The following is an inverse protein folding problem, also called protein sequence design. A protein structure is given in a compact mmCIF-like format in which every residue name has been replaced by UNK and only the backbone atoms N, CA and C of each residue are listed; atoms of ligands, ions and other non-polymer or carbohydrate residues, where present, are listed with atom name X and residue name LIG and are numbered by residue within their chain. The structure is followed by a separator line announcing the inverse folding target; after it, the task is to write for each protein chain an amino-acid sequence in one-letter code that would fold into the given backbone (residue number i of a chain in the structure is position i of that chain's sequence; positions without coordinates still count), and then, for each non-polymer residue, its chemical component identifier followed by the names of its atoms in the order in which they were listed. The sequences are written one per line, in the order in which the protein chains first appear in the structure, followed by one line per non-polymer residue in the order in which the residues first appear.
data_IF_400802838501
#
_entry.id   IF_400802838501
#
_cell.length_a   1.000
_cell.length_b   1.000
_cell.length_c   1.000
_cell.angle_alpha   90.00
_cell.angle_beta   90.00
_cell.angle_gamma   90.00
#
_symmetry.space_group_name_H-M   'P 1'
#
loop_
_entity.id
_entity.type
_entity.pdbx_description
1 polymer ?
#
# COMPACT_ATOMS: atom_id res chain seq x y z
N UNK A 1 -23.54 12.13 19.14
CA UNK A 1 -22.18 12.51 18.93
C UNK A 1 -22.03 14.39 19.52
N UNK A 2 -20.97 15.21 20.12
CA UNK A 2 -20.68 16.42 20.16
C UNK A 2 -20.46 16.64 19.30
N UNK A 3 -21.18 17.76 18.81
CA UNK A 3 -21.34 18.48 16.96
C UNK A 3 -19.59 18.84 16.48
N UNK A 4 -18.69 18.74 17.12
CA UNK A 4 -17.56 19.00 17.41
C UNK A 4 -16.69 17.68 16.71
N UNK A 5 -16.80 16.51 16.85
CA UNK A 5 -16.67 15.18 16.61
C UNK A 5 -17.13 15.07 15.04
N UNK A 6 -17.93 15.49 15.04
CA UNK A 6 -18.24 15.15 13.32
C UNK A 6 -17.93 16.14 12.39
N UNK A 7 -17.40 17.02 13.06
CA UNK A 7 -17.11 18.11 12.30
C UNK A 7 -15.53 17.93 11.86
N UNK A 8 -14.80 17.38 13.18
CA UNK A 8 -13.17 16.63 12.57
C UNK A 8 -13.35 15.56 11.62
N UNK A 9 -14.12 14.69 12.17
CA UNK A 9 -14.35 13.09 10.99
C UNK A 9 -14.41 13.72 9.48
N UNK A 10 -15.56 14.84 9.45
CA UNK A 10 -15.75 15.48 8.28
C UNK A 10 -14.46 16.20 7.53
N UNK A 11 -13.84 16.84 8.14
CA UNK A 11 -12.37 17.38 7.89
C UNK A 11 -11.69 16.62 7.42
N UNK A 12 -11.51 15.46 8.08
CA UNK A 12 -10.26 14.45 8.33
C UNK A 12 -10.68 13.53 6.98
N UNK A 13 -12.06 13.37 7.12
CA UNK A 13 -12.64 12.47 5.91
C UNK A 13 -11.97 13.32 3.89
N UNK A 14 -12.80 14.41 4.35
CA UNK A 14 -12.26 15.35 3.06
C UNK A 14 -10.24 15.79 2.87
N UNK A 15 -10.16 15.45 3.79
CA UNK A 15 -8.20 15.72 3.56
C UNK A 15 -7.76 14.22 3.26
N UNK A 16 -8.08 13.09 3.48
CA UNK A 16 -7.56 11.63 3.47
C UNK A 16 -8.57 11.69 2.27
N UNK A 17 -9.82 11.84 1.26
CA UNK A 17 -10.13 11.80 0.16
C UNK A 17 -8.68 12.60 -0.84
N UNK A 18 -8.94 14.17 -0.40
CA UNK A 18 -7.52 15.05 -1.78
C UNK A 18 -6.45 13.93 -1.59
N UNK A 19 -5.77 13.43 -0.55
CA UNK A 19 -4.57 13.32 -0.61
C UNK A 19 -4.77 11.51 -1.39
N UNK A 20 -5.54 10.66 -1.35
CA UNK A 20 -6.28 9.94 -2.18
C UNK A 20 -5.94 9.89 -3.64
N UNK A 21 -7.13 11.06 -4.10
CA UNK A 21 -6.96 11.83 -4.97
C UNK A 21 -5.80 11.97 -5.68
N UNK A 22 -4.80 13.14 -5.32
CA UNK A 22 -3.69 12.99 -5.33
C UNK A 22 -2.50 12.58 -6.37
N UNK A 23 -2.84 11.57 -4.93
CA UNK A 23 -1.90 10.13 -5.27
C UNK A 23 -2.69 9.02 -6.03
N UNK A 24 -3.63 8.85 -6.61
CA UNK A 24 -3.69 7.93 -7.63
C UNK A 24 -3.81 8.47 -9.10
N UNK A 25 -4.31 9.99 -9.00
CA UNK A 25 -4.23 10.66 -10.40
C UNK A 25 -2.27 11.13 -10.26
N UNK A 26 -1.79 11.21 -9.73
CA UNK A 26 -0.61 11.40 -10.01
C UNK A 26 0.36 9.80 -10.53
N UNK A 27 -0.39 8.60 -9.93
CA UNK A 27 0.11 7.19 -9.81
C UNK A 27 -0.21 6.93 -11.33
N UNK A 28 -1.58 7.02 -12.12
CA UNK A 28 -2.38 7.00 -13.01
C UNK A 28 -1.60 7.74 -14.53
N UNK A 29 -1.40 9.09 -14.31
CA UNK A 29 -0.61 9.77 -15.11
C UNK A 29 0.51 9.16 -15.09
N UNK A 30 1.68 8.35 -14.23
CA UNK A 30 3.29 8.37 -14.34
C UNK A 30 3.01 7.58 -14.80
N UNK A 31 2.06 6.18 -14.75
CA UNK A 31 1.72 5.29 -15.11
C UNK A 31 1.55 5.53 -17.15
N UNK A 32 0.76 5.65 -17.33
CA UNK A 32 0.73 6.34 -18.78
C UNK A 32 1.79 7.09 -19.72
N UNK A 33 2.26 8.48 -18.61
CA UNK A 33 3.77 8.79 -19.44
C UNK A 33 4.77 7.48 -19.39
N UNK A 34 5.02 6.83 -18.80
CA UNK A 34 6.21 5.58 -18.71
C UNK A 34 6.03 4.60 -20.01
N UNK A 35 4.45 4.67 -20.29
CA UNK A 35 4.13 3.35 -21.57
C UNK A 35 4.22 4.45 -22.88
N UNK A 36 4.18 5.69 -22.50
CA UNK A 36 4.52 7.05 -23.76
C UNK A 36 6.31 7.25 -23.98
N UNK A 37 6.96 6.73 -23.00
CA UNK A 37 8.81 6.84 -23.21
C UNK A 37 8.91 8.15 -22.46
N UNK A 38 7.80 8.80 -21.79
CA UNK A 38 7.82 10.33 -21.20
C UNK A 38 7.97 10.69 -19.89
N UNK A 39 8.27 9.75 -19.44
CA UNK A 39 8.86 9.74 -17.90
C UNK A 39 10.22 10.37 -17.74
N UNK A 40 10.29 11.79 -17.39
CA UNK A 40 11.33 12.54 -16.96
C UNK A 40 10.77 13.36 -15.75
N UNK A 41 12.22 13.60 -15.09
CA UNK A 41 12.00 14.78 -13.85
C UNK A 41 11.06 15.85 -13.90
N UNK A 42 11.46 16.26 -15.23
CA UNK A 42 10.30 17.67 -15.56
C UNK A 42 8.90 17.28 -15.39
N UNK A 43 8.71 16.39 -16.59
CA UNK A 43 7.19 15.62 -16.42
C UNK A 43 6.60 15.13 -15.11
N UNK A 44 7.44 14.48 -14.13
CA UNK A 44 6.86 14.00 -12.80
C UNK A 44 6.95 15.51 -11.75
N UNK A 45 7.23 16.25 -12.00
CA UNK A 45 7.22 17.08 -11.46
C UNK A 45 6.25 17.89 -11.40
N UNK A 46 5.78 18.01 -12.71
CA UNK A 46 4.36 19.02 -13.56
C UNK A 46 3.23 18.02 -12.99
N UNK A 47 3.57 16.78 -13.48
CA UNK A 47 2.54 15.62 -13.09
C UNK A 47 1.68 15.62 -11.80
N UNK A 48 3.15 15.81 -10.77
CA UNK A 48 3.01 15.44 -9.23
C UNK A 48 2.06 17.76 -8.58
N UNK A 49 2.57 18.63 -9.46
CA UNK A 49 1.67 19.66 -9.30
C UNK A 49 0.06 19.51 -9.30
N UNK A 50 0.31 19.27 -10.53
CA UNK A 50 -1.18 19.68 -10.90
C UNK A 50 -2.15 18.60 -10.62
N UNK A 51 -1.67 17.50 -9.77
CA UNK A 51 -2.31 16.74 -9.14
C UNK A 51 -2.33 16.97 -7.69
N UNK A 52 -2.11 18.08 -7.36
CA UNK A 52 -2.05 18.56 -5.93
C UNK A 52 -3.20 19.84 -6.37
N UNK A 53 -3.01 20.16 -7.14
CA UNK A 53 -4.00 20.83 -7.87
C UNK A 53 -5.33 20.77 -7.99
N UNK A 54 -5.57 19.64 -8.52
CA UNK A 54 -6.89 19.44 -9.25
C UNK A 54 -7.19 18.76 -8.04
N UNK A 55 -6.71 17.62 -7.09
CA UNK A 55 -7.05 17.13 -5.87
C UNK A 55 -7.92 18.31 -4.95
N UNK A 56 -7.10 19.48 -4.83
CA UNK A 56 -7.68 20.76 -3.84
C UNK A 56 -8.41 21.08 -4.57
N UNK A 57 -9.27 21.37 -5.79
CA UNK A 57 -9.91 21.35 -6.19
C UNK A 57 -11.52 20.46 -6.52
N UNK A 58 -11.14 19.31 -6.09
CA UNK A 58 -12.08 18.58 -5.95
C UNK A 58 -12.51 18.40 -4.70
N UNK A 59 -11.84 18.18 -3.71
CA UNK A 59 -11.60 18.36 -2.20
C UNK A 59 -12.77 19.74 -2.15
N UNK A 60 -12.51 20.64 -2.56
CA UNK A 60 -13.56 21.80 -2.28
C UNK A 60 -14.76 21.58 -2.74
N UNK A 61 -14.90 20.50 -3.91
CA UNK A 61 -16.34 19.62 -4.27
C UNK A 61 -17.20 18.96 -3.81
N UNK A 62 -16.38 18.12 -2.54
CA UNK A 62 -17.09 17.13 -1.78
C UNK A 62 -17.91 18.17 -0.51
N UNK A 63 -19.03 18.04 -0.67
CA UNK A 63 -20.29 18.03 0.27
C UNK A 63 -20.37 17.05 0.85
N UNK A 64 -20.37 16.77 2.29
CA UNK A 64 -20.61 16.13 3.34
C UNK A 64 -21.67 16.76 3.83
N UNK A 65 -22.79 15.76 3.82
CA UNK A 65 -23.89 16.01 4.18
C UNK A 65 -23.53 15.61 6.02
N UNK A 66 -23.87 16.51 6.90
CA UNK A 66 -23.36 16.54 7.91
C UNK A 66 -24.73 15.84 8.88
N UNK A 67 -26.13 16.74 8.53
CA UNK A 67 -27.67 15.99 8.99
C UNK A 67 -27.44 14.29 9.31
N UNK A 68 -27.11 13.83 7.79
CA UNK A 68 -27.10 12.55 7.77
C UNK A 68 -26.15 11.64 8.77
N UNK A 69 -24.94 12.57 8.87
CA UNK A 69 -23.77 11.95 9.62
C UNK A 69 -24.37 12.46 11.61
N UNK A 70 -24.91 13.08 11.87
CA UNK A 70 -25.85 13.57 12.80
C UNK A 70 -26.88 12.45 13.77
N UNK A 71 -27.44 12.01 12.43
CA UNK A 71 -28.09 10.87 12.68
C UNK A 71 -27.89 10.12 12.46
N UNK A 72 -27.26 8.93 11.89
CA UNK A 72 -26.24 7.46 12.26
C UNK A 72 -25.60 7.64 13.34
N UNK A 73 -24.96 8.93 13.96
CA UNK A 73 -24.15 9.03 15.15
C UNK A 73 -24.99 9.08 16.33
N UNK A 74 -26.43 9.35 15.96
CA UNK A 74 -27.28 9.20 17.41
C UNK A 74 -28.02 7.82 17.16
N UNK A 75 -28.13 7.39 16.14
CA UNK A 75 -28.59 5.92 16.13
C UNK A 75 -27.53 4.63 17.28
N UNK A 76 -27.87 4.47 18.55
CA UNK A 76 -27.23 3.76 19.48
C UNK A 76 -26.48 2.98 18.45
N UNK A 77 -25.25 2.46 18.28
CA UNK A 77 -24.75 1.36 17.49
C UNK A 77 -25.48 -0.19 17.82
N UNK A 78 -26.20 0.03 16.45
CA UNK A 78 -26.31 -1.57 16.62
C UNK A 78 -25.91 -2.32 16.99
N UNK A 79 -25.64 -3.24 18.06
CA UNK A 79 -25.23 -4.35 18.64
C UNK A 79 -24.59 -5.21 17.85
N UNK A 80 -23.13 -5.56 17.23
CA UNK A 80 -22.88 -6.54 16.20
C UNK A 80 -23.32 -7.91 16.97
N UNK A 81 -23.97 -8.69 15.80
CA UNK A 81 -24.79 -9.89 16.33
C UNK A 81 -23.32 -10.67 17.30
N UNK A 82 -23.84 -10.81 17.98
CA UNK A 82 -22.91 -11.76 19.39
C UNK A 82 -22.40 -12.90 17.99
N UNK A 83 -21.24 -12.87 17.69
CA UNK A 83 -20.85 -14.63 17.85
C UNK A 83 -20.45 -14.77 19.20
N UNK A 84 -21.34 -15.97 19.10
CA UNK A 84 -21.85 -17.24 20.13
C UNK A 84 -20.15 -17.80 19.99
N UNK A 85 -20.00 -18.75 20.86
CA UNK A 85 -18.78 -19.00 21.23
C UNK A 85 -18.44 -20.38 20.91
N UNK A 86 -17.40 -20.62 20.20
CA UNK A 86 -16.47 -21.62 19.93
C UNK A 86 -16.60 -23.17 21.16
N UNK A 87 -16.45 -24.33 20.71
CA UNK A 87 -16.87 -25.34 21.35
C UNK A 87 -15.98 -26.32 20.12
N UNK A 88 -14.86 -26.28 19.86
CA UNK A 88 -13.80 -27.78 20.28
C UNK A 88 -14.12 -29.00 20.43
N UNK A 89 -13.65 -29.23 19.11
CA UNK A 89 -13.14 -30.84 19.08
C UNK A 89 -12.93 -31.59 17.80
N UNK A 90 -11.37 -31.67 17.36
CA UNK A 90 -10.71 -32.68 17.05
C UNK A 90 -9.27 -32.45 16.99
N UNK A 91 -8.62 -33.36 17.92
CA UNK A 91 -7.49 -33.37 17.99
C UNK A 91 -6.93 -34.47 17.86
N UNK A 92 -6.45 -34.96 16.49
CA UNK A 92 -6.16 -36.74 16.72
C UNK A 92 -4.78 -35.80 16.00
N UNK A 93 -3.97 -36.68 16.75
CA UNK A 93 -2.13 -36.58 16.50
C UNK A 93 -1.66 -37.67 15.55
N UNK A 94 -0.53 -37.82 15.01
CA UNK A 94 0.66 -38.70 14.37
C UNK A 94 1.72 -38.69 15.23
N UNK A 95 1.98 -38.98 16.41
CA UNK A 95 3.51 -39.20 16.88
C UNK A 95 4.51 -40.18 15.55
N UNK A 96 5.99 -39.82 16.07
CA UNK A 96 6.76 -41.10 15.54
C UNK A 96 7.34 -40.96 13.97
N UNK A 97 8.69 -40.71 13.86
CA UNK A 97 9.75 -40.64 13.01
C UNK A 97 10.17 -42.02 12.99
N UNK A 98 10.64 -42.79 12.42
CA UNK A 98 12.87 -42.05 12.25
C UNK A 98 13.19 -42.40 10.83
N UNK A 99 14.44 -41.21 10.77
CA UNK A 99 15.42 -42.00 9.77
C UNK A 99 15.39 -42.62 8.30
N UNK A 100 16.34 -41.89 7.46
CA UNK A 100 17.54 -42.27 7.17
C UNK A 100 17.89 -41.56 5.80
N UNK A 101 19.02 -40.58 6.48
CA UNK A 101 20.59 -40.75 5.26
C UNK A 101 20.35 -40.81 3.38
N UNK A 102 20.72 -39.63 2.66
CA UNK A 102 21.36 -39.63 1.74
C UNK A 102 22.30 -38.69 1.28
N UNK A 103 23.50 -39.22 1.44
CA UNK A 103 25.05 -38.40 1.57
C UNK A 103 25.71 -38.61 -0.33
N UNK A 104 25.93 -37.39 -0.70
CA UNK A 104 26.99 -37.19 -1.97
C UNK A 104 27.05 -35.33 -1.80
N UNK A 105 27.44 -34.87 -1.61
CA UNK A 105 29.07 -34.47 -2.09
C UNK A 105 29.30 -34.43 -3.47
N UNK A 106 29.69 -33.38 -3.82
CA UNK A 106 30.87 -32.82 -4.34
C UNK A 106 31.11 -31.50 -5.01
N UNK A 107 31.90 -30.85 -5.31
CA UNK A 107 33.27 -30.37 -4.58
C UNK A 107 33.54 -28.94 -4.74
N UNK A 108 33.98 -28.37 -4.47
CA UNK A 108 35.25 -27.69 -3.92
C UNK A 108 36.13 -27.08 -5.18
N UNK A 109 36.49 -25.61 -4.67
CA UNK A 109 37.46 -24.51 -4.99
C UNK A 109 38.12 -24.54 -6.31
N UNK A 110 38.34 -23.00 -6.91
CA UNK A 110 39.36 -22.34 -6.54
C UNK A 110 39.01 -21.12 -7.97
N UNK A 111 39.19 -20.36 -6.76
CA UNK A 111 40.65 -19.31 -7.29
C UNK A 111 41.37 -19.15 -8.41
N UNK A 112 41.19 -17.61 -8.91
CA UNK A 112 42.33 -17.54 -9.50
C UNK A 112 41.86 -15.69 -9.72
N UNK A 113 42.93 -14.70 -9.18
CA UNK A 113 42.68 -13.00 -8.86
C UNK A 113 43.17 -12.80 -10.50
N UNK A 114 43.19 -11.52 -10.86
CA UNK A 114 43.09 -10.83 -12.20
C UNK A 114 44.37 -10.81 -12.60
N UNK A 115 44.34 -11.11 -13.99
CA UNK A 115 45.25 -10.86 -15.16
C UNK A 115 45.14 -9.59 -15.90
N UNK A 116 45.91 -9.19 -15.65
CA UNK A 116 46.34 -7.42 -16.42
C UNK A 116 47.71 -8.19 -17.81
N UNK A 117 47.36 -7.58 -19.06
CA UNK A 117 48.73 -7.31 -19.30
C UNK A 117 48.66 -5.61 -19.82
N UNK A 118 49.34 -4.62 -20.01
CA UNK A 118 50.75 -4.77 -20.51
C UNK A 118 50.54 -4.25 -21.73
N UNK A 119 51.08 -3.37 -22.47
CA UNK A 119 51.82 -2.81 -23.51
C UNK A 119 52.25 -3.64 -24.92
N UNK A 120 51.00 -3.06 -26.25
CA UNK A 120 52.15 -3.32 -27.61
C UNK A 120 52.04 -1.69 -28.31
N UNK A 121 52.96 -1.65 -28.26
CA UNK A 121 54.04 -0.81 -29.37
C UNK A 121 53.27 -0.45 -30.40
N UNK A 122 53.13 0.89 -31.39
CA UNK A 122 53.84 1.23 -32.40
C UNK A 122 54.39 2.56 -32.14
#
# INVERSE_FOLDING_TARGET
MKKHKIKILAKTAKKEAQENLRSAIASDLKQITEKLGLNGKKTNKEIAKSAKHLAKKLAKGIKIDKTALMEIANEKPAKAPATAPTADKAEETPKAAPASANKATNATTQKTAPAKPAAAKK
#
